data_IF_701932409670
#
_entry.id   IF_701932409670
#
_cell.length_a   1.000
_cell.length_b   1.000
_cell.length_c   1.000
_cell.angle_alpha   90.00
_cell.angle_beta   90.00
_cell.angle_gamma   90.00
#
_symmetry.space_group_name_H-M   'P 1'
#
loop_
_entity.id
_entity.type
_entity.pdbx_description
1 polymer ?
#
# COMPACT_ATOMS: atom_id res chain seq x y z
N UNK A 1 11.99 9.18 -7.53
CA UNK A 1 12.10 8.24 -7.10
C UNK A 1 11.92 6.41 -7.65
N UNK A 2 12.30 5.62 -7.68
CA UNK A 2 12.09 4.26 -7.89
C UNK A 2 12.25 3.10 -6.48
N UNK A 3 11.74 2.20 -7.03
CA UNK A 3 12.01 1.15 -5.59
C UNK A 3 10.85 0.09 -5.98
N UNK A 4 11.34 -1.18 -5.77
CA UNK A 4 10.02 -2.42 -5.13
C UNK A 4 9.34 -2.30 -4.96
N UNK A 5 8.19 -2.67 -4.97
CA UNK A 5 7.20 -3.18 -4.25
C UNK A 5 6.74 -4.47 -4.66
N UNK A 6 6.92 -5.52 -3.45
CA UNK A 6 6.27 -6.36 -3.44
C UNK A 6 4.42 -6.92 -3.08
N UNK A 7 4.20 -7.32 -4.17
CA UNK A 7 2.45 -7.22 -3.94
C UNK A 7 2.03 -8.41 -3.13
N UNK A 8 1.29 -8.78 -2.30
CA UNK A 8 0.89 -9.77 -1.64
C UNK A 8 -0.66 -10.19 -2.40
N UNK A 9 -1.45 -8.75 -2.21
CA UNK A 9 -2.76 -8.72 -2.67
C UNK A 9 -2.99 -8.42 -4.14
N UNK A 10 -3.20 -9.42 -5.34
CA UNK A 10 -4.09 -8.45 -6.33
C UNK A 10 -5.56 -8.08 -6.39
N UNK A 11 -5.48 -6.90 -7.09
CA UNK A 11 -6.54 -6.23 -7.59
C UNK A 11 -7.61 -7.40 -7.61
N UNK A 12 -9.42 -7.06 -6.90
CA UNK A 12 -9.75 -7.80 -7.06
C UNK A 12 -10.37 -8.92 -5.57
N UNK A 13 -9.27 -9.17 -5.27
CA UNK A 13 -9.01 -9.97 -3.89
C UNK A 13 -9.77 -9.68 -2.96
N UNK A 14 -10.74 -10.80 -2.39
CA UNK A 14 -11.39 -10.53 -1.03
C UNK A 14 -10.41 -11.58 0.01
N UNK A 15 -9.35 -12.47 -0.72
CA UNK A 15 -8.11 -12.85 0.09
C UNK A 15 -7.18 -11.74 0.71
N UNK A 16 -7.19 -11.89 2.15
CA UNK A 16 -5.86 -10.66 2.46
C UNK A 16 -5.13 -11.63 2.89
N UNK A 17 -3.74 -11.69 1.83
CA UNK A 17 -2.66 -12.20 2.05
C UNK A 17 -1.60 -11.37 2.63
N UNK A 18 -0.86 -11.84 3.06
CA UNK A 18 0.28 -11.45 3.78
C UNK A 18 1.27 -12.00 3.29
N UNK A 19 3.05 -11.31 3.31
CA UNK A 19 4.22 -11.97 3.53
C UNK A 19 4.85 -12.26 4.92
N UNK A 20 4.96 -13.73 5.09
CA UNK A 20 5.48 -14.22 6.34
C UNK A 20 6.86 -13.65 6.28
N UNK A 21 7.67 -12.64 7.09
CA UNK A 21 8.76 -11.85 6.70
C UNK A 21 9.72 -12.74 7.85
N UNK A 22 9.52 -13.96 8.73
CA UNK A 22 10.43 -14.78 9.15
C UNK A 22 10.60 -15.82 7.99
N UNK A 23 9.65 -16.84 7.31
CA UNK A 23 9.60 -17.05 6.61
C UNK A 23 9.78 -17.38 4.70
N UNK A 24 9.47 -16.26 4.88
CA UNK A 24 9.57 -15.71 3.06
C UNK A 24 8.79 -16.07 2.87
N UNK A 25 7.33 -16.29 2.52
CA UNK A 25 6.35 -17.30 2.23
C UNK A 25 5.18 -16.38 2.60
N UNK A 26 4.58 -16.32 1.23
CA UNK A 26 3.12 -15.69 1.07
C UNK A 26 2.03 -16.52 1.76
N UNK A 27 1.21 -15.80 2.94
CA UNK A 27 0.31 -16.83 3.43
C UNK A 27 -1.06 -16.19 3.39
N UNK A 28 -1.91 -16.99 3.37
CA UNK A 28 -3.04 -16.04 3.79
C UNK A 28 -3.49 -16.28 5.09
N UNK A 29 -3.83 -14.95 5.65
CA UNK A 29 -4.37 -14.28 7.14
C UNK A 29 -5.82 -15.10 6.91
N UNK A 30 -6.53 -13.72 5.95
CA UNK A 30 -8.03 -14.14 6.27
C UNK A 30 -8.73 -13.94 5.26
N UNK A 31 -9.95 -14.27 4.70
CA UNK A 31 -10.97 -13.43 3.88
C UNK A 31 -11.55 -12.25 4.42
N UNK A 32 -11.83 -11.23 3.64
CA UNK A 32 -11.98 -10.11 4.39
C UNK A 32 -13.93 -10.32 4.90
N UNK A 33 -14.43 -9.31 5.75
CA UNK A 33 -15.05 -9.80 6.82
C UNK A 33 -17.00 -9.55 5.66
N UNK A 34 -16.37 -7.96 4.75
CA UNK A 34 -17.06 -7.53 4.38
C UNK A 34 -17.69 -8.01 2.82
N UNK A 35 -17.84 -7.34 1.77
CA UNK A 35 -18.23 -7.86 0.59
C UNK A 35 -17.56 -6.54 0.01
N UNK A 36 -16.58 -6.47 0.48
CA UNK A 36 -15.01 -5.71 -0.64
C UNK A 36 -14.16 -6.64 -1.09
N UNK A 37 -13.39 -5.92 -1.89
CA UNK A 37 -12.41 -6.30 -2.73
C UNK A 37 -11.40 -5.01 -2.98
N UNK A 38 -10.14 -5.65 -3.11
CA UNK A 38 -8.86 -4.83 -3.23
C UNK A 38 -9.28 -4.28 -4.36
N UNK A 39 -8.88 -2.33 -4.44
CA UNK A 39 -9.25 -1.51 -5.55
C UNK A 39 -8.23 -1.79 -6.62
N UNK A 40 -6.99 -1.77 -6.56
CA UNK A 40 -5.74 -1.71 -6.81
C UNK A 40 -5.03 -3.53 -6.43
N UNK A 41 -3.55 -3.68 -7.09
CA UNK A 41 -2.29 -4.43 -6.43
C UNK A 41 -1.87 -3.95 -4.96
N UNK A 42 -2.11 -4.57 -4.21
CA UNK A 42 -1.42 -4.24 -2.99
C UNK A 42 -0.22 -4.84 -2.08
N UNK A 43 0.57 -4.02 -1.81
CA UNK A 43 1.65 -5.39 -0.76
C UNK A 43 2.27 -4.17 -0.32
N UNK A 44 3.67 -4.18 0.06
CA UNK A 44 4.82 -3.30 0.57
C UNK A 44 5.97 -3.10 -0.12
N UNK A 45 6.42 -1.65 0.41
CA UNK A 45 7.64 -1.18 -0.38
C UNK A 45 8.92 -1.90 -0.09
N UNK A 46 9.71 -2.78 -0.57
CA UNK A 46 10.82 -3.31 -0.19
C UNK A 46 11.86 -2.36 0.45
N UNK A 47 13.12 -3.04 1.59
CA UNK A 47 13.79 -2.58 2.28
C UNK A 47 12.78 -0.87 3.13
N UNK A 48 11.78 -1.31 3.51
CA UNK A 48 11.62 -0.02 4.26
C UNK A 48 10.81 -0.55 5.98
N UNK A 49 10.61 0.00 6.46
CA UNK A 49 10.32 -0.09 8.36
C UNK A 49 9.07 1.01 8.64
N UNK A 50 8.03 1.16 8.12
CA UNK A 50 6.76 1.90 8.76
C UNK A 50 6.90 2.32 10.39
N UNK A 51 6.36 3.50 10.93
CA UNK A 51 6.34 3.49 12.20
C UNK A 51 5.40 2.58 13.03
N UNK A 52 5.05 2.10 12.38
CA UNK A 52 3.88 0.23 13.06
C UNK A 52 4.74 -1.13 13.44
N UNK A 53 6.07 -0.85 12.75
CA UNK A 53 6.92 -2.13 12.55
C UNK A 53 6.74 -2.65 11.62
N UNK A 54 5.73 -2.57 10.32
CA UNK A 54 5.95 -3.15 9.20
C UNK A 54 6.86 -2.82 8.26
N UNK A 55 7.09 -3.14 7.07
CA UNK A 55 7.02 -2.34 5.96
C UNK A 55 6.11 -1.55 5.80
N UNK A 56 6.53 -0.52 4.62
CA UNK A 56 5.45 0.63 3.93
C UNK A 56 4.56 -0.16 3.39
N UNK A 57 3.41 0.27 3.39
CA UNK A 57 2.13 -0.39 2.60
C UNK A 57 2.38 0.40 1.34
N UNK A 58 2.05 -0.06 0.09
CA UNK A 58 1.94 0.42 -1.35
C UNK A 58 0.72 -0.39 -2.24
N UNK A 59 -0.13 0.79 -2.75
CA UNK A 59 -0.77 0.41 -3.37
C UNK A 59 -0.44 0.67 -5.15
N UNK A 60 -0.53 -0.63 -5.70
CA UNK A 60 0.27 -0.11 -7.25
C UNK A 60 -1.38 -0.42 -8.38
N UNK A 61 -1.54 1.05 -9.23
CA UNK A 61 -2.47 0.70 -10.68
C UNK A 61 -1.94 0.32 -11.59
N UNK A 62 -2.04 -1.40 -11.44
CA UNK A 62 -1.99 -1.54 -12.62
C UNK A 62 -3.27 -1.69 -13.58
N UNK A 63 -2.74 -2.14 -14.87
CA UNK A 63 -3.78 -2.38 -16.19
C UNK A 63 -4.80 -3.81 -16.08
N UNK A 64 -3.87 -5.06 -15.30
CA UNK A 64 -4.41 -6.03 -14.90
C UNK A 64 -3.83 -6.50 -13.63
N UNK A 65 -4.62 -7.35 -13.00
CA UNK A 65 -4.59 -8.00 -11.43
C UNK A 65 -3.14 -8.33 -12.03
N UNK A 66 -2.02 -8.79 -10.77
CA UNK A 66 -0.74 -9.29 -10.94
C UNK A 66 -0.84 -11.14 -10.20
N UNK A 67 -0.39 -11.36 -9.33
CA UNK A 67 -0.47 -12.26 -8.17
C UNK A 67 0.71 -11.89 -6.99
N UNK A 68 0.34 -12.87 -5.96
CA UNK A 68 1.09 -13.01 -4.81
C UNK A 68 2.41 -13.15 -4.63
N UNK A 69 3.58 -12.24 -4.32
CA UNK A 69 4.52 -12.49 -4.54
C UNK A 69 5.32 -11.76 -6.18
N UNK A 70 4.64 -10.86 -6.51
CA UNK A 70 4.87 -10.41 -7.95
C UNK A 70 6.02 -9.12 -7.23
N UNK A 71 7.02 -9.11 -7.84
CA UNK A 71 7.61 -7.65 -7.37
C UNK A 71 7.68 -6.70 -9.03
N UNK A 72 6.89 -5.04 -8.58
CA UNK A 72 7.15 -4.49 -9.61
C UNK A 72 7.89 -3.32 -9.06
N UNK A 73 9.06 -2.58 -10.02
CA UNK A 73 9.58 -1.82 -9.97
C UNK A 73 8.38 -0.10 -10.49
N UNK A 74 8.51 0.72 -8.94
CA UNK A 74 7.62 1.95 -8.84
C UNK A 74 7.92 2.57 -8.92
N UNK A 75 7.07 4.04 -8.87
CA UNK A 75 7.16 5.43 -8.90
C UNK A 75 5.78 5.82 -7.89
N UNK A 76 6.11 6.32 -6.70
CA UNK A 76 4.55 7.18 -5.68
C UNK A 76 4.09 7.87 -6.92
N UNK A 77 3.10 8.20 -6.55
CA UNK A 77 2.59 9.48 -7.10
C UNK A 77 1.29 10.05 -6.25
N UNK A 78 0.98 9.41 -5.17
CA UNK A 78 0.86 9.79 -3.55
C UNK A 78 0.88 9.23 -2.65
N UNK A 79 0.04 9.41 -1.88
CA UNK A 79 -0.06 8.72 -0.02
C UNK A 79 -1.73 8.80 0.32
N UNK A 80 -2.03 8.05 0.79
CA UNK A 80 -3.23 7.48 1.33
C UNK A 80 -2.57 7.59 3.00
N UNK A 81 -3.38 8.74 3.31
CA UNK A 81 -3.08 8.57 5.23
C UNK A 81 -4.33 8.53 5.99
N UNK A 82 -4.60 7.57 6.60
CA UNK A 82 -5.72 7.07 7.50
C UNK A 82 -5.14 6.49 9.10
N UNK A 83 -6.05 6.36 9.73
CA UNK A 83 -6.07 6.40 11.22
C UNK A 83 -6.92 4.65 11.57
N UNK A 84 -6.15 4.00 12.01
CA UNK A 84 -6.77 2.75 12.53
C UNK A 84 -6.80 2.60 13.76
N UNK A 85 -7.38 1.03 14.85
CA UNK A 85 -6.87 1.00 16.11
C UNK A 85 -5.57 0.79 16.58
N UNK A 86 -4.59 0.58 15.67
CA UNK A 86 -3.35 0.34 15.78
C UNK A 86 -2.74 2.05 15.63
N UNK A 87 -3.10 3.26 14.83
CA UNK A 87 -2.34 4.17 14.91
C UNK A 87 -2.00 4.39 13.47
N UNK A 88 -1.32 5.20 13.30
CA UNK A 88 -0.96 5.93 11.44
C UNK A 88 -0.88 4.91 10.80
N UNK A 89 -1.70 4.55 9.72
CA UNK A 89 -1.78 4.10 8.52
C UNK A 89 -1.80 4.93 7.32
N UNK A 90 -0.49 4.65 6.95
CA UNK A 90 0.06 5.43 5.63
C UNK A 90 0.18 3.99 4.30
N UNK A 91 -0.43 4.24 3.18
CA UNK A 91 -0.41 3.45 2.19
C UNK A 91 0.32 4.65 0.57
N UNK A 92 1.57 4.00 0.08
CA UNK A 92 1.98 4.87 -0.60
C UNK A 92 1.29 4.31 -2.49
N UNK A 93 0.49 5.35 -2.58
CA UNK A 93 0.10 5.07 -4.09
C UNK A 93 0.83 5.53 -5.28
N UNK A 94 0.84 4.48 -6.53
CA UNK A 94 2.50 3.75 -7.39
C UNK A 94 1.92 3.94 -8.52
N UNK A 95 2.51 3.70 -9.40
CA UNK A 95 2.38 3.05 -10.70
C UNK A 95 3.73 2.86 -11.59
N UNK A 96 3.89 1.53 -12.12
CA UNK A 96 4.48 1.10 -12.67
C UNK A 96 5.81 2.14 -13.44
N UNK A 97 6.68 2.43 -12.55
CA UNK A 97 8.31 3.14 -13.38
C UNK A 97 8.29 3.55 -14.31
N UNK A 98 8.26 2.67 -15.73
CA UNK A 98 8.88 3.29 -16.86
C UNK A 98 7.56 2.71 -18.04
N UNK A 99 6.44 2.12 -17.27
CA UNK A 99 5.61 1.91 -18.45
C UNK A 99 4.58 3.43 -19.04
N UNK A 100 4.60 3.74 -20.16
CA UNK A 100 4.66 4.98 -20.79
C UNK A 100 2.89 5.10 -20.58
N UNK A 101 2.24 4.14 -20.38
CA UNK A 101 0.41 4.62 -20.34
C UNK A 101 0.36 5.46 -19.07
N UNK A 102 1.45 5.34 -18.01
CA UNK A 102 1.56 6.44 -16.79
C UNK A 102 2.13 7.60 -16.90
N UNK A 103 2.87 8.14 -17.72
CA UNK A 103 3.43 8.95 -18.24
C UNK A 103 2.94 10.35 -17.92
N UNK A 104 1.47 10.34 -17.72
CA UNK A 104 1.23 11.44 -17.23
C UNK A 104 0.46 11.20 -15.78
N UNK A 105 0.62 10.93 -15.45
CA UNK A 105 0.43 10.10 -13.80
C UNK A 105 1.40 10.43 -12.68
N UNK A 106 1.74 11.74 -12.40
CA UNK A 106 2.86 12.17 -11.88
C UNK A 106 3.17 12.74 -10.45
N UNK A 107 1.18 13.27 -9.84
CA UNK A 107 1.04 13.57 -8.82
C UNK A 107 -0.74 13.16 -8.53
N UNK A 108 -0.81 13.17 -7.41
CA UNK A 108 -2.70 12.80 -6.70
C UNK A 108 -3.40 13.28 -8.03
N UNK A 109 -3.22 14.68 -8.28
CA UNK A 109 -3.84 15.46 -9.27
C UNK A 109 -4.66 14.75 -10.47
N UNK A 110 -3.37 14.06 -11.09
CA UNK A 110 -3.05 13.22 -12.06
C UNK A 110 -4.06 11.68 -12.01
N UNK A 111 -4.53 11.20 -11.07
CA UNK A 111 -5.28 10.17 -10.85
C UNK A 111 -6.92 10.25 -10.98
N UNK A 112 -7.12 9.67 -11.40
CA UNK A 112 -8.91 9.76 -11.87
C UNK A 112 -9.39 9.85 -10.21
N UNK A 113 -10.31 11.17 -10.49
CA UNK A 113 -11.45 10.94 -9.03
C UNK A 113 -11.99 9.62 -8.69
N UNK A 114 -12.86 8.92 -9.76
CA UNK A 114 -13.73 7.95 -9.26
C UNK A 114 -12.51 6.87 -8.60
N UNK A 115 -10.99 6.80 -9.05
CA UNK A 115 -10.34 5.99 -8.51
C UNK A 115 -9.83 6.06 -6.76
N UNK A 116 -9.34 7.55 -7.00
CA UNK A 116 -9.31 7.92 -5.55
C UNK A 116 -10.62 7.62 -4.58
N UNK A 117 -11.92 7.74 -4.67
CA UNK A 117 -12.75 7.48 -4.50
C UNK A 117 -13.21 6.12 -4.37
N UNK A 118 -12.96 5.39 -5.16
CA UNK A 118 -12.76 4.13 -4.54
C UNK A 118 -12.16 3.39 -3.88
N UNK A 119 -10.56 3.72 -3.94
CA UNK A 119 -9.60 3.26 -2.97
C UNK A 119 -9.76 4.09 -1.52
N UNK A 120 -10.72 5.37 -1.12
CA UNK A 120 -10.64 5.75 0.07
C UNK A 120 -11.93 5.25 0.69
N UNK A 121 -13.29 4.77 0.01
CA UNK A 121 -13.98 3.95 0.46
C UNK A 121 -13.67 2.21 0.90
N UNK A 122 -12.45 2.08 0.00
CA UNK A 122 -12.63 0.54 0.51
C UNK A 122 -12.04 0.63 1.76
N UNK A 123 -10.89 1.87 2.00
CA UNK A 123 -10.08 1.60 3.52
C UNK A 123 -10.59 1.80 4.61
N UNK A 124 -12.23 2.46 4.27
CA UNK A 124 -13.01 3.04 5.39
C UNK A 124 -13.41 2.19 5.74
N UNK A 125 -14.13 0.85 4.94
CA UNK A 125 -15.55 0.03 4.94
C UNK A 125 -14.64 -1.38 5.44
N UNK A 126 -13.90 -1.67 4.65
CA UNK A 126 -13.03 -3.04 4.22
C UNK A 126 -13.65 -3.97 5.66
N UNK A 127 -12.83 -3.08 7.01
CA UNK A 127 -12.89 -3.88 8.49
C UNK A 127 -14.40 -3.51 8.59
N UNK A 128 -15.56 -2.93 8.55
CA UNK A 128 -16.43 -2.55 8.85
C UNK A 128 -16.78 -4.13 10.05
N UNK A 129 -17.06 -5.35 9.55
CA UNK A 129 -17.47 -6.36 10.02
C UNK A 129 -16.70 -7.34 11.02
N UNK A 130 -15.16 -6.67 11.21
CA UNK A 130 -13.93 -7.25 11.98
C UNK A 130 -14.38 -6.70 13.41
N UNK A 131 -14.31 -7.51 14.60
CA UNK A 131 -14.85 -7.29 15.54
C UNK A 131 -13.57 -6.35 16.12
N UNK A 132 -14.35 -5.30 17.00
CA UNK A 132 -13.21 -4.64 17.58
C UNK A 132 -12.25 -3.27 16.68
N UNK A 133 -12.25 -3.10 15.75
CA UNK A 133 -11.73 -2.65 14.16
C UNK A 133 -12.44 -1.26 13.73
N UNK A 134 -12.31 0.01 13.51
CA UNK A 134 -12.30 0.96 13.17
C UNK A 134 -11.24 1.59 12.58
N UNK A 135 -11.53 2.59 11.95
CA UNK A 135 -11.19 3.42 10.07
C UNK A 135 -11.63 5.30 10.91
N UNK A 136 -10.51 5.83 10.92
CA UNK A 136 -10.99 7.42 10.94
C UNK A 136 -10.27 8.01 10.37
N UNK A 137 -10.14 9.59 10.34
CA UNK A 137 -9.59 10.71 9.44
C UNK A 137 -8.90 10.81 8.05
N UNK A 138 -9.21 9.75 7.38
CA UNK A 138 -8.69 9.14 6.01
C UNK A 138 -8.50 10.81 4.92
N UNK A 139 -7.39 11.00 4.41
CA UNK A 139 -6.51 11.93 3.47
C UNK A 139 -6.02 11.63 2.32
N UNK A 140 -5.52 12.63 1.85
CA UNK A 140 -4.60 12.11 0.73
C UNK A 140 -3.99 13.42 0.62
N UNK A 141 -2.46 13.01 0.09
CA UNK A 141 -1.12 13.57 0.22
C UNK A 141 -0.59 13.11 -1.33
N UNK A 142 0.03 14.37 -1.64
CA UNK A 142 1.14 14.15 -3.01
C UNK A 142 2.10 13.34 -3.07
N UNK A 143 2.80 13.13 -4.05
CA UNK A 143 3.81 12.63 -4.17
C UNK A 143 4.98 13.45 -3.49
N UNK A 144 5.34 13.95 -2.67
CA UNK A 144 6.33 14.77 -2.50
C UNK A 144 6.61 14.13 -0.82
N UNK A 145 4.91 14.18 -0.51
CA UNK A 145 4.80 13.50 1.29
C UNK A 145 4.86 11.97 1.17
N UNK A 146 4.43 11.23 0.42
CA UNK A 146 4.78 9.69 -0.19
C UNK A 146 6.40 9.69 -0.04
N UNK A 147 6.86 10.31 -1.22
CA UNK A 147 8.66 10.19 -1.17
C UNK A 147 9.28 10.55 0.64
N UNK A 148 8.89 11.60 0.85
CA UNK A 148 9.59 11.83 2.57
C UNK A 148 9.32 10.45 3.26
N UNK A 149 8.26 9.63 3.29
CA UNK A 149 7.98 8.94 4.06
C UNK A 149 8.48 7.69 3.53
N UNK A 150 8.38 7.45 2.89
CA UNK A 150 9.61 6.26 1.81
C UNK A 150 11.22 6.76 2.32
N UNK A 151 11.07 7.49 1.95
CA UNK A 151 12.90 7.96 2.61
C UNK A 151 12.66 8.00 4.32
N UNK A 152 12.11 8.54 5.30
CA UNK A 152 11.55 8.06 6.40
C UNK A 152 11.54 6.20 7.02
N UNK A 153 10.77 5.55 6.07
CA UNK A 153 10.94 4.35 6.04
C UNK A 153 12.71 3.38 5.96
N UNK A 154 12.62 3.97 5.31
CA UNK A 154 14.71 3.67 4.84
C UNK A 154 14.92 3.70 6.12
N UNK A 155 15.08 4.82 6.22
CA UNK A 155 15.87 5.91 7.76
C UNK A 155 15.94 3.90 8.83
N UNK A 156 14.56 4.44 9.32
CA UNK A 156 13.96 3.04 10.48
C UNK A 156 14.61 1.97 10.00
N UNK A 157 14.58 1.60 9.01
CA UNK A 157 14.76 -0.02 8.45
C UNK A 157 16.44 -0.28 8.65
N UNK A 158 16.80 1.08 8.31
CA UNK A 158 18.60 1.09 8.21
C UNK A 158 19.25 0.85 9.55
N UNK A 159 18.40 1.70 10.88
CA UNK A 159 18.69 2.02 11.79
C UNK A 159 18.54 0.93 12.82
N UNK A 160 17.39 0.07 12.29
CA UNK A 160 17.03 -0.84 13.16
C UNK A 160 18.43 -2.31 12.80
N UNK A 161 18.67 -2.47 11.85
CA UNK A 161 19.48 -3.42 11.29
C UNK A 161 20.79 -2.79 12.04
N UNK A 162 20.97 -2.32 12.52
CA UNK A 162 22.54 -1.55 12.77
C UNK A 162 22.33 -1.77 14.61
N UNK A 163 21.02 -2.41 15.29
CA UNK A 163 20.50 -2.35 16.45
C UNK A 163 20.56 -4.00 16.65
N UNK A 164 20.58 -4.99 15.70
CA UNK A 164 20.03 -6.31 15.71
C UNK A 164 21.78 -7.04 15.13
#
# INVERSE_FOLDING_TARGET
MEFDVIVEIPQGSRNKYEMDHEMGRIRLDRMLFTSTKYPADYGYIDGTLGSDGDPLDALVITGDPTFPGCVIECRAVAMFVMRDEKGMDQKVLCVPAHDPRYAATQDIGDVPEFDRLEITHFFEVYKDLEPGKSVEGSHWEGREQAYAEIEASRRRAADHQTLV
#
